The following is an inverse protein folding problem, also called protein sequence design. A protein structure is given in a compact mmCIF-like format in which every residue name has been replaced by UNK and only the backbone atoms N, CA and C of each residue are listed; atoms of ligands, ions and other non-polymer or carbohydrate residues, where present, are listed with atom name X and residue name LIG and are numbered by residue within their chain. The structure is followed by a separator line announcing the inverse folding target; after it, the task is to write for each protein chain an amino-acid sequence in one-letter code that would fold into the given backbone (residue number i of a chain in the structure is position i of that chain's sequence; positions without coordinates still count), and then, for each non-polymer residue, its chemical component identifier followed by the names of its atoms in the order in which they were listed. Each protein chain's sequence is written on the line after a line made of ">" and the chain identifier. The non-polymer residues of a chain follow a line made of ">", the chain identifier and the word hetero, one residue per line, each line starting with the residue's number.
data_IF_691428050444
#
_entry.id   IF_691428050444
#
_cell.length_a   1.000
_cell.length_b   1.000
_cell.length_c   1.000
_cell.angle_alpha   90.00
_cell.angle_beta   90.00
_cell.angle_gamma   90.00
#
_symmetry.space_group_name_H-M   'P 1'
#
loop_
_entity.id
_entity.type
_entity.pdbx_description
1 polymer ?
#
# COMPACT_ATOMS: atom_id res chain seq x y z
N UNK A 1 14.00 20.25 -9.70
CA UNK A 1 14.12 19.69 -8.55
C UNK A 1 15.08 18.44 -8.25
N UNK A 2 16.29 19.05 -7.10
CA UNK A 2 17.58 18.28 -6.92
C UNK A 2 17.21 18.03 -5.26
N UNK A 3 17.23 16.55 -4.99
CA UNK A 3 17.15 16.28 -3.83
C UNK A 3 18.88 16.06 -3.53
N UNK A 4 19.87 16.22 -2.34
CA UNK A 4 21.01 16.49 -1.92
C UNK A 4 21.35 15.70 -0.56
N UNK A 5 22.13 15.07 -0.39
CA UNK A 5 22.74 14.52 0.81
C UNK A 5 21.52 13.66 1.11
N UNK A 6 21.15 12.48 0.37
CA UNK A 6 20.35 11.67 0.51
C UNK A 6 20.83 10.18 -0.01
N UNK A 7 20.60 9.25 1.58
CA UNK A 7 20.84 7.75 1.33
C UNK A 7 20.36 6.80 0.70
N UNK A 8 20.41 6.11 -0.14
CA UNK A 8 19.41 4.89 -0.77
C UNK A 8 18.99 3.71 0.45
N UNK A 9 18.34 3.81 0.82
CA UNK A 9 17.73 2.63 1.69
C UNK A 9 18.21 1.38 1.11
N UNK A 10 18.71 0.67 2.05
CA UNK A 10 19.38 -0.57 2.61
C UNK A 10 20.95 -1.11 1.51
N UNK A 11 21.60 -0.47 0.82
CA UNK A 11 23.04 0.21 0.12
C UNK A 11 23.78 1.28 0.96
N UNK A 12 22.74 1.94 1.49
CA UNK A 12 23.32 3.16 2.16
C UNK A 12 23.99 4.26 1.36
N UNK A 13 24.28 4.04 0.54
CA UNK A 13 24.90 4.88 -0.41
C UNK A 13 24.85 6.15 -0.63
N UNK A 14 25.33 7.39 -0.88
CA UNK A 14 24.99 8.52 -0.34
C UNK A 14 24.64 9.12 -1.91
N UNK A 15 23.61 10.05 -2.29
CA UNK A 15 23.74 10.64 -3.56
C UNK A 15 22.82 11.66 -3.57
N UNK A 16 22.79 12.53 -5.08
CA UNK A 16 21.87 13.34 -4.92
C UNK A 16 21.03 13.31 -6.59
N UNK A 17 19.99 13.40 -6.29
CA UNK A 17 18.87 12.67 -7.23
C UNK A 17 18.39 14.22 -8.05
N UNK A 18 18.37 14.31 -8.90
CA UNK A 18 17.89 15.31 -10.14
C UNK A 18 16.55 14.60 -10.68
N UNK A 19 15.40 15.60 -10.42
CA UNK A 19 14.02 15.57 -10.75
C UNK A 19 13.62 16.20 -12.23
N UNK A 20 12.97 15.65 -13.30
CA UNK A 20 12.77 16.36 -14.15
C UNK A 20 11.19 15.61 -15.01
N UNK A 21 10.34 16.46 -15.08
CA UNK A 21 9.53 15.94 -16.35
C UNK A 21 8.59 14.72 -15.49
N UNK A 22 8.49 14.89 -14.12
CA UNK A 22 8.01 13.40 -13.22
C UNK A 22 9.15 12.11 -13.22
N UNK A 23 10.41 12.45 -13.72
CA UNK A 23 10.95 11.56 -13.46
C UNK A 23 12.07 11.54 -13.06
N UNK A 24 12.83 10.64 -12.54
CA UNK A 24 14.34 10.51 -12.00
C UNK A 24 15.08 10.92 -13.23
N UNK A 25 15.94 11.86 -13.55
CA UNK A 25 16.66 12.46 -14.71
C UNK A 25 18.04 11.99 -14.62
N UNK A 26 18.65 12.17 -13.57
CA UNK A 26 19.95 11.33 -12.71
C UNK A 26 19.68 11.31 -11.62
N UNK A 27 21.02 10.53 -11.06
CA UNK A 27 21.87 9.87 -10.07
C UNK A 27 22.85 10.40 -9.89
N UNK A 28 23.68 11.36 -9.21
CA UNK A 28 24.69 11.52 -8.97
C UNK A 28 25.20 11.66 -7.44
N UNK A 29 26.48 11.40 -7.47
CA UNK A 29 27.51 11.56 -6.49
C UNK A 29 26.89 12.29 -5.12
N UNK A 30 27.39 12.10 -4.05
CA UNK A 30 26.97 12.91 -2.88
C UNK A 30 27.68 14.45 -2.69
N UNK A 31 28.96 14.37 -3.27
CA UNK A 31 29.62 15.81 -3.63
C UNK A 31 29.65 16.60 -5.06
N UNK A 32 28.41 15.88 -5.77
CA UNK A 32 27.68 16.68 -6.84
C UNK A 32 26.64 17.86 -6.73
N UNK A 33 26.84 19.27 -7.46
CA UNK A 33 26.44 20.19 -7.00
C UNK A 33 25.93 20.67 -8.43
N UNK A 34 24.45 20.95 -9.14
CA UNK A 34 23.75 21.15 -9.67
C UNK A 34 23.06 22.79 -9.91
N UNK A 35 23.61 23.69 -9.98
CA UNK A 35 22.72 25.30 -9.35
C UNK A 35 21.85 25.49 -10.68
N UNK A 36 21.44 24.33 -11.50
CA UNK A 36 20.63 25.16 -12.74
C UNK A 36 19.16 24.94 -12.24
N UNK A 37 18.91 24.10 -11.35
CA UNK A 37 17.46 23.82 -11.14
C UNK A 37 16.58 24.54 -10.34
N UNK A 38 15.76 25.44 -9.89
CA UNK A 38 15.08 26.01 -9.16
C UNK A 38 14.63 25.58 -7.85
N UNK A 39 14.37 24.76 -7.63
CA UNK A 39 14.08 23.49 -6.60
C UNK A 39 15.02 22.98 -5.66
N UNK A 40 15.87 23.43 -4.92
CA UNK A 40 17.34 22.43 -4.55
C UNK A 40 17.15 22.36 -2.62
N UNK A 41 17.10 21.27 -2.54
CA UNK A 41 16.35 20.48 -1.27
C UNK A 41 17.43 19.86 -0.61
N UNK A 42 17.82 20.18 0.53
CA UNK A 42 18.91 19.37 1.15
C UNK A 42 18.55 18.69 2.97
N UNK A 43 19.15 17.80 2.98
CA UNK A 43 18.58 16.66 3.38
C UNK A 43 20.32 16.38 4.84
N UNK A 44 19.61 16.29 5.91
CA UNK A 44 20.08 15.35 6.68
C UNK A 44 19.84 14.52 7.05
N UNK A 45 21.02 13.41 7.74
CA UNK A 45 20.35 11.94 7.95
C UNK A 45 19.52 11.43 7.45
N UNK A 46 19.04 11.54 6.16
CA UNK A 46 17.71 10.95 5.99
C UNK A 46 18.38 9.86 4.64
N UNK A 47 17.33 9.19 4.60
CA UNK A 47 17.29 7.45 3.99
C UNK A 47 16.42 8.19 2.77
N UNK A 48 16.47 7.82 1.58
CA UNK A 48 15.70 7.58 0.44
C UNK A 48 15.14 6.40 -0.32
N UNK A 49 14.18 5.75 -0.21
CA UNK A 49 13.05 4.96 -1.03
C UNK A 49 12.35 5.16 -2.06
N UNK A 50 12.14 4.10 -3.01
CA UNK A 50 10.69 4.79 -4.16
C UNK A 50 9.85 4.51 -3.06
N UNK A 51 9.04 4.96 -3.54
CA UNK A 51 7.37 5.09 -2.88
C UNK A 51 6.79 3.71 -2.89
N UNK A 52 6.45 3.72 -1.69
CA UNK A 52 5.69 1.95 -1.84
C UNK A 52 4.39 1.64 -2.49
N UNK A 53 4.26 0.45 -3.32
CA UNK A 53 3.58 0.23 -3.68
C UNK A 53 2.59 -1.08 -2.82
N UNK A 54 1.52 -0.31 -2.43
CA UNK A 54 0.33 -1.40 -1.45
C UNK A 54 -0.63 -1.83 -2.62
N UNK A 55 -0.22 -3.29 -2.29
CA UNK A 55 -0.69 -4.27 -3.78
C UNK A 55 -2.20 -5.17 -3.24
N UNK A 56 -2.38 -4.36 -2.09
CA UNK A 56 -3.54 -4.48 -1.82
C UNK A 56 -4.22 -4.11 -1.01
N UNK A 57 -5.32 -3.07 -0.78
CA UNK A 57 -6.44 -2.26 -0.07
C UNK A 57 -7.50 -2.14 -0.25
N UNK A 58 -8.40 -2.00 0.16
CA UNK A 58 -9.98 -1.84 0.05
C UNK A 58 -10.25 -0.57 0.62
N UNK A 59 -9.97 1.21 -0.21
CA UNK A 59 -9.77 2.20 0.12
C UNK A 59 -11.21 2.63 1.08
N UNK A 60 -12.00 2.47 1.01
CA UNK A 60 -13.37 2.92 1.06
C UNK A 60 -13.73 2.13 2.14
N UNK A 61 -13.02 1.13 3.11
CA UNK A 61 -13.10 0.23 4.04
C UNK A 61 -12.00 0.78 5.25
N UNK A 62 -11.64 1.74 4.80
CA UNK A 62 -10.08 2.15 6.12
C UNK A 62 -10.37 3.01 6.67
N UNK A 63 -12.32 3.37 7.25
CA UNK A 63 -12.48 4.37 7.88
C UNK A 63 -13.30 3.26 9.61
N UNK A 64 -13.41 1.54 8.67
CA UNK A 64 -13.63 0.91 9.96
C UNK A 64 -12.45 0.79 11.00
N UNK A 65 -13.01 0.21 12.35
CA UNK A 65 -12.67 -0.31 13.05
C UNK A 65 -11.95 -1.60 12.73
N UNK A 66 -10.87 -2.12 13.50
CA UNK A 66 -10.88 -3.63 13.24
C UNK A 66 -11.93 -4.17 14.02
N UNK A 67 -12.63 -5.14 13.23
CA UNK A 67 -14.00 -6.17 13.44
C UNK A 67 -13.75 -7.44 13.18
N UNK A 68 -13.88 -7.94 14.66
CA UNK A 68 -13.43 -9.46 15.28
C UNK A 68 -13.20 -9.62 16.67
N UNK A 69 -13.37 -11.11 17.03
CA UNK A 69 -13.13 -11.16 18.32
C UNK A 69 -12.14 -12.39 18.64
N UNK A 70 -11.60 -13.25 17.80
CA UNK A 70 -11.17 -14.32 17.77
C UNK A 70 -11.01 -14.98 16.85
N UNK A 71 -9.69 -15.88 16.45
CA UNK A 71 -9.33 -16.61 15.09
C UNK A 71 -10.80 -17.12 14.45
N UNK A 72 -10.93 -17.05 13.36
CA UNK A 72 -11.66 -17.92 12.60
C UNK A 72 -11.29 -18.88 11.83
N UNK A 73 -11.45 -19.44 11.03
CA UNK A 73 -11.47 -20.96 10.47
C UNK A 73 -11.04 -20.42 8.55
N UNK A 74 -12.22 -19.51 7.94
CA UNK A 74 -12.06 -18.50 7.38
C UNK A 74 -12.63 -17.50 6.91
N UNK A 75 -12.71 -16.69 6.11
CA UNK A 75 -13.08 -15.16 6.34
C UNK A 75 -14.77 -15.50 6.00
N UNK A 76 -14.94 -16.12 5.35
CA UNK A 76 -16.48 -16.53 5.30
C UNK A 76 -17.27 -16.81 6.74
N UNK A 77 -16.78 -17.46 7.57
CA UNK A 77 -16.83 -17.58 8.81
C UNK A 77 -17.08 -16.41 9.72
N UNK A 78 -15.65 -15.27 9.64
CA UNK A 78 -15.46 -14.08 10.09
C UNK A 78 -16.38 -13.11 9.56
N UNK A 79 -16.88 -13.18 8.51
CA UNK A 79 -18.17 -12.72 7.56
C UNK A 79 -19.06 -12.70 7.90
N UNK A 80 -19.56 -13.93 8.24
CA UNK A 80 -21.07 -13.61 8.78
C UNK A 80 -21.27 -13.35 10.37
N UNK A 81 -19.97 -13.49 11.03
CA UNK A 81 -20.04 -12.97 12.23
C UNK A 81 -20.22 -11.94 13.08
N UNK A 82 -19.17 -10.93 12.30
CA UNK A 82 -18.75 -9.59 11.52
C UNK A 82 -20.49 -9.13 11.22
N UNK A 83 -21.13 -9.12 10.53
CA UNK A 83 -22.84 -8.78 10.17
C UNK A 83 -23.82 -9.15 10.53
N UNK A 84 -23.39 -10.41 11.80
CA UNK A 84 -24.44 -10.40 12.78
C UNK A 84 -24.11 -9.46 13.97
N UNK A 85 -22.49 -9.83 14.14
CA UNK A 85 -22.62 -9.02 16.15
C UNK A 85 -22.34 -7.65 15.99
N UNK A 86 -21.96 -6.74 14.44
CA UNK A 86 -21.42 -5.54 14.62
C UNK A 86 -21.75 -4.82 13.58
N UNK A 87 -23.39 -5.74 13.13
CA UNK A 87 -24.13 -4.17 12.66
C UNK A 87 -24.48 -3.29 12.50
N UNK A 88 -24.46 -2.65 13.57
CA UNK A 88 -24.51 -1.24 14.21
C UNK A 88 -23.26 -0.39 13.71
N UNK A 89 -22.08 -1.11 14.35
CA UNK A 89 -21.11 -0.01 13.99
C UNK A 89 -20.87 -0.23 12.57
N UNK A 90 -21.51 -0.95 11.83
CA UNK A 90 -21.00 -1.38 10.18
C UNK A 90 -21.66 -0.28 9.47
N UNK A 91 -23.05 -0.38 9.93
CA UNK A 91 -24.01 0.52 9.59
C UNK A 91 -24.10 2.34 9.41
N UNK A 92 -23.06 2.29 10.70
CA UNK A 92 -22.72 3.68 11.19
C UNK A 92 -21.91 4.00 10.75
N UNK A 93 -20.75 3.28 9.79
CA UNK A 93 -19.35 4.05 9.34
C UNK A 93 -20.32 3.71 7.71
N UNK A 94 -20.79 3.12 7.09
CA UNK A 94 -21.69 3.00 6.10
C UNK A 94 -22.83 4.47 5.99
N UNK A 95 -23.22 5.26 7.04
CA UNK A 95 -23.20 6.68 7.10
C UNK A 95 -22.75 7.43 6.60
N UNK A 96 -21.15 7.45 6.20
CA UNK A 96 -20.14 8.38 5.54
C UNK A 96 -20.48 7.95 4.28
N UNK A 97 -20.39 9.17 3.31
CA UNK A 97 -20.41 8.69 1.39
C UNK A 97 -19.36 8.29 1.16
N UNK A 98 -18.96 7.23 0.29
CA UNK A 98 -18.41 6.08 0.01
C UNK A 98 -16.99 7.04 -0.70
N UNK A 99 -17.07 7.90 -1.47
CA UNK A 99 -16.28 9.27 -1.64
C UNK A 99 -15.23 9.86 -0.87
N UNK A 100 -16.35 10.07 1.03
CA UNK A 100 -15.21 10.58 1.68
C UNK A 100 -14.22 9.44 2.24
N UNK A 101 -15.36 8.36 2.44
CA UNK A 101 -14.16 7.01 2.58
C UNK A 101 -12.82 6.33 2.06
N UNK A 102 -13.56 6.81 0.81
CA UNK A 102 -12.63 6.53 -0.43
C UNK A 102 -11.05 7.53 -0.43
N UNK A 103 -11.11 8.68 -0.46
CA UNK A 103 -10.38 9.69 0.35
C UNK A 103 -9.55 9.56 1.65
N UNK A 104 -10.14 8.81 2.62
CA UNK A 104 -9.73 8.73 3.46
C UNK A 104 -8.59 7.46 3.70
N UNK A 105 -8.82 6.51 2.85
CA UNK A 105 -7.74 5.58 2.26
C UNK A 105 -6.87 5.68 1.31
N UNK A 106 -6.93 7.39 0.72
CA UNK A 106 -6.12 7.36 -0.03
C UNK A 106 -4.74 8.25 1.16
N UNK A 107 -5.68 9.35 1.98
CA UNK A 107 -4.64 9.74 2.52
C UNK A 107 -3.91 8.46 4.07
N UNK A 108 -4.45 7.85 4.37
CA UNK A 108 -4.27 6.59 4.78
C UNK A 108 -2.76 6.22 4.36
N UNK A 109 -3.06 5.79 3.36
CA UNK A 109 -1.77 5.19 2.06
C UNK A 109 -0.85 6.62 1.95
N UNK A 110 -0.94 7.54 2.10
CA UNK A 110 0.02 8.75 1.32
C UNK A 110 1.16 8.66 2.68
N UNK A 111 -0.07 9.04 3.93
CA UNK A 111 0.41 9.32 5.19
C UNK A 111 1.88 8.19 5.71
N UNK A 112 1.64 7.47 5.46
CA UNK A 112 2.81 6.26 5.41
C UNK A 112 3.52 6.00 4.35
N UNK A 113 4.00 6.76 2.98
CA UNK A 113 4.65 7.20 2.04
C UNK A 113 4.48 6.01 1.26
N UNK A 114 3.04 5.75 0.79
CA UNK A 114 2.61 5.03 -0.43
C UNK A 114 2.01 5.78 -1.24
N UNK A 115 2.96 5.40 -2.83
CA UNK A 115 2.68 6.14 -3.45
C UNK A 115 1.91 5.49 -4.75
N UNK A 116 1.22 4.17 -4.79
CA UNK A 116 0.81 3.53 -5.43
C UNK A 116 0.07 2.48 -4.79
N UNK A 117 -1.63 2.10 -4.83
CA UNK A 117 -1.83 1.76 -4.14
C UNK A 117 -2.91 0.94 -5.66
N UNK A 118 -3.41 -0.07 -5.27
CA UNK A 118 -3.77 -1.26 -5.75
C UNK A 118 -5.00 -1.24 -5.36
N UNK A 119 -6.53 -0.80 -5.50
CA UNK A 119 -7.96 -0.82 -5.11
C UNK A 119 -8.42 -2.23 -5.40
N UNK A 120 -8.59 -2.59 -3.95
CA UNK A 120 -9.53 -4.06 -4.88
C UNK A 120 -11.05 -3.74 -4.26
N UNK A 121 -11.78 -3.41 -5.28
CA UNK A 121 -13.33 -3.58 -5.51
C UNK A 121 -13.97 -2.58 -6.64
N UNK A 122 -14.43 -1.73 -6.24
CA UNK A 122 -15.06 -1.09 -7.19
C UNK A 122 -14.18 -0.23 -7.97
N UNK A 123 -14.38 0.88 -8.40
CA UNK A 123 -13.69 1.92 -9.85
C UNK A 123 -14.14 2.75 -8.54
N UNK A 124 -13.08 3.59 -7.97
CA UNK A 124 -13.55 4.88 -6.98
C UNK A 124 -13.53 5.75 -7.85
N UNK A 125 -14.55 6.47 -7.07
CA UNK A 125 -15.16 8.07 -7.58
C UNK A 125 -14.03 9.38 -7.26
N UNK A 126 -13.34 9.08 -6.34
CA UNK A 126 -11.96 10.06 -5.80
C UNK A 126 -10.99 10.01 -7.20
N UNK A 127 -10.99 11.34 -7.49
CA UNK A 127 -9.34 11.51 -8.32
C UNK A 127 -8.27 12.25 -7.53
N UNK A 128 -7.48 11.75 -7.55
CA UNK A 128 -6.00 12.33 -7.18
C UNK A 128 -5.07 12.52 -7.67
N UNK A 129 -4.35 13.81 -7.48
CA UNK A 129 -2.85 13.44 -7.93
C UNK A 129 -2.00 13.21 -6.61
N UNK A 130 -1.93 12.86 -5.72
CA UNK A 130 -1.30 12.55 -4.33
C UNK A 130 -0.54 11.25 -4.52
N UNK A 131 -1.50 10.47 -4.94
CA UNK A 131 -0.64 9.09 -5.31
C UNK A 131 -1.56 8.26 -6.37
N UNK A 132 -0.80 7.17 -6.82
CA UNK A 132 -2.16 6.40 -8.22
C UNK A 132 -2.66 5.39 -7.41
N UNK A 133 -3.91 5.44 -7.63
CA UNK A 133 -5.02 4.43 -7.44
C UNK A 133 -4.78 3.36 -8.96
N UNK A 134 -4.35 2.17 -8.76
CA UNK A 134 -4.51 1.32 -10.22
C UNK A 134 -5.59 0.44 -10.24
N UNK A 135 -6.05 0.83 -11.43
CA UNK A 135 -7.77 -0.24 -11.57
C UNK A 135 -7.25 -0.75 -12.64
N UNK A 136 -5.84 -0.71 -13.12
CA UNK A 136 -6.00 -1.60 -14.20
C UNK A 136 -5.89 -3.30 -13.86
N UNK A 137 -6.83 -3.58 -13.36
CA UNK A 137 -7.38 -4.64 -13.18
C UNK A 137 -8.52 -5.27 -12.98
N UNK A 138 -9.15 -6.59 -12.88
CA UNK A 138 -10.39 -7.01 -12.58
C UNK A 138 -10.04 -7.43 -11.39
N UNK A 139 -11.39 -6.76 -10.07
CA UNK A 139 -11.31 -7.69 -8.69
C UNK A 139 -12.21 -8.44 -9.08
N UNK A 140 -12.20 -9.83 -8.47
CA UNK A 140 -13.05 -10.74 -7.81
C UNK A 140 -13.16 -11.06 -6.88
N UNK A 141 -14.10 -10.68 -5.80
CA UNK A 141 -14.02 -10.37 -4.89
C UNK A 141 -13.56 -11.80 -3.93
N UNK A 142 -14.16 -12.95 -3.80
CA UNK A 142 -13.78 -14.42 -4.03
C UNK A 142 -14.96 -15.83 -4.65
N UNK A 143 -14.39 -16.60 -4.55
CA UNK A 143 -15.33 -17.58 -4.66
C UNK A 143 -16.13 -17.70 -4.32
N UNK A 144 -16.42 -17.43 -2.87
CA UNK A 144 -17.60 -17.79 -2.02
C UNK A 144 -18.70 -17.06 -2.44
N UNK A 145 -18.11 -15.69 -2.07
CA UNK A 145 -19.31 -14.64 -1.83
C UNK A 145 -19.47 -13.81 -3.53
N UNK A 146 -19.13 -13.99 -4.24
CA UNK A 146 -19.27 -13.16 -5.22
C UNK A 146 -20.01 -14.56 -6.52
N UNK A 147 -21.35 -14.67 -6.45
CA UNK A 147 -22.17 -15.51 -7.64
C UNK A 147 -21.46 -15.15 -8.90
N UNK A 148 -21.23 -14.81 -9.64
CA UNK A 148 -21.08 -14.34 -10.93
C UNK A 148 -19.99 -14.39 -11.10
N UNK A 149 -19.01 -14.89 -10.40
CA UNK A 149 -17.27 -15.01 -10.25
C UNK A 149 -16.90 -15.70 -11.18
N UNK A 150 -17.72 -16.98 -12.07
CA UNK A 150 -17.10 -17.75 -13.13
C UNK A 150 -17.22 -16.92 -14.36
N UNK A 151 -18.75 -16.06 -14.57
CA UNK A 151 -18.74 -15.37 -15.35
C UNK A 151 -17.77 -14.46 -15.93
N UNK A 152 -17.28 -13.43 -14.68
CA UNK A 152 -16.29 -12.43 -14.65
C UNK A 152 -14.99 -13.23 -15.00
N UNK A 153 -14.51 -14.34 -13.82
CA UNK A 153 -13.47 -14.60 -14.56
C UNK A 153 -13.08 -15.07 -16.32
N UNK A 154 -14.16 -15.32 -16.94
CA UNK A 154 -14.17 -15.69 -18.48
C UNK A 154 -14.59 -14.88 -19.58
N UNK A 155 -14.61 -13.54 -19.11
CA UNK A 155 -15.13 -12.20 -19.83
C UNK A 155 -14.07 -12.53 -21.22
N UNK A 156 -14.78 -12.45 -21.95
CA UNK A 156 -13.70 -12.93 -23.19
C UNK A 156 -12.87 -11.06 -24.08
N UNK A 157 -13.71 -10.33 -23.58
CA UNK A 157 -13.61 -8.57 -23.60
C UNK A 157 -12.37 -8.36 -22.72
N UNK A 158 -11.54 -9.58 -21.57
CA UNK A 158 -10.51 -8.73 -20.84
C UNK A 158 -9.57 -9.67 -20.37
N UNK A 159 -9.45 -10.66 -21.58
CA UNK A 159 -8.32 -11.82 -21.87
C UNK A 159 -7.43 -11.54 -21.01
N UNK A 160 -6.37 -10.15 -21.36
CA UNK A 160 -5.18 -10.09 -21.03
C UNK A 160 -5.28 -8.95 -19.54
N UNK A 161 -6.65 -8.71 -19.18
CA UNK A 161 -6.92 -7.95 -17.83
C UNK A 161 -6.49 -9.11 -16.81
N UNK A 162 -5.21 -8.86 -15.86
CA UNK A 162 -5.27 -9.50 -14.59
C UNK A 162 -6.12 -10.04 -13.88
N UNK A 163 -6.69 -10.26 -13.39
CA UNK A 163 -7.91 -10.72 -12.05
C UNK A 163 -7.32 -11.03 -11.08
N UNK A 164 -7.46 -10.21 -9.59
CA UNK A 164 -7.49 -9.97 -8.40
C UNK A 164 -8.21 -10.79 -7.45
N UNK A 165 -7.88 -11.89 -6.80
CA UNK A 165 -8.95 -12.19 -6.11
C UNK A 165 -8.59 -13.13 -4.58
N UNK A 166 -9.39 -12.78 -3.74
CA UNK A 166 -9.17 -13.52 -2.45
C UNK A 166 -9.24 -14.78 -2.85
N UNK A 167 -8.00 -15.81 -1.86
CA UNK A 167 -7.97 -17.06 -2.82
C UNK A 167 -7.01 -17.47 -1.61
N UNK A 168 -7.51 -18.87 -0.85
CA UNK A 168 -7.30 -19.54 -0.13
C UNK A 168 -6.83 -18.90 1.54
N UNK A 169 -8.22 -17.76 1.81
CA UNK A 169 -7.98 -16.90 2.72
C UNK A 169 -8.89 -17.82 4.42
N UNK A 170 -8.07 -19.21 4.45
CA UNK A 170 -8.49 -19.73 5.28
C UNK A 170 -7.36 -21.12 5.61
N UNK A 171 -7.22 -21.77 7.06
CA UNK A 171 -6.91 -22.79 7.24
C UNK A 171 -7.77 -24.02 7.29
N UNK A 172 -8.84 -23.97 6.29
CA UNK A 172 -9.43 -25.61 6.47
C UNK A 172 -9.29 -25.79 4.86
N UNK A 173 -10.32 -26.79 4.90
CA UNK A 173 -10.45 -27.51 3.56
C UNK A 173 -11.42 -26.90 2.53
N UNK A 174 -12.10 -25.59 3.11
CA UNK A 174 -13.28 -25.56 2.25
C UNK A 174 -12.10 -24.34 1.09
N UNK A 175 -11.45 -23.29 1.61
CA UNK A 175 -10.28 -22.61 1.36
C UNK A 175 -8.97 -22.99 0.51
N UNK A 176 -8.79 -24.24 0.87
CA UNK A 176 -8.07 -24.83 -0.07
C UNK A 176 -8.80 -25.79 -1.27
N UNK A 177 -9.88 -26.34 -1.49
CA UNK A 177 -10.52 -26.21 -2.22
C UNK A 177 -11.05 -25.09 -3.20
N UNK A 178 -11.09 -24.04 -2.47
CA UNK A 178 -12.01 -22.90 -3.51
C UNK A 178 -10.44 -22.72 -4.30
N UNK A 179 -9.40 -22.44 -4.22
CA UNK A 179 -8.11 -22.54 -5.02
C UNK A 179 -8.53 -22.96 -6.38
N UNK A 180 -8.41 -24.52 -5.74
CA UNK A 180 -8.69 -26.20 -7.35
C UNK A 180 -9.46 -25.04 -8.19
N UNK A 181 -10.83 -25.34 -7.55
CA UNK A 181 -12.17 -24.45 -7.92
C UNK A 181 -11.78 -23.43 -9.08
N UNK A 182 -11.25 -22.29 -8.27
CA UNK A 182 -10.44 -20.84 -9.07
C UNK A 182 -9.82 -21.59 -10.73
N UNK A 183 -8.85 -21.64 -9.95
CA UNK A 183 -7.98 -22.33 -10.75
C UNK A 183 -8.75 -23.22 -12.39
N UNK A 184 -9.61 -24.29 -12.00
CA UNK A 184 -10.34 -24.99 -12.52
C UNK A 184 -11.16 -24.26 -13.69
N UNK A 185 -11.69 -23.37 -12.84
CA UNK A 185 -12.90 -22.63 -14.30
C UNK A 185 -11.87 -21.30 -15.05
N UNK A 186 -10.92 -21.46 -14.77
CA UNK A 186 -9.94 -20.03 -15.18
C UNK A 186 -9.74 -21.00 -16.66
N UNK A 187 -10.65 -20.85 -17.62
CA UNK A 187 -10.97 -21.69 -19.09
C UNK A 187 -10.44 -20.40 -19.97
N UNK A 188 -10.29 -19.12 -19.87
CA UNK A 188 -9.66 -18.68 -21.07
C UNK A 188 -8.32 -18.26 -20.26
N UNK A 189 -7.52 -19.23 -19.32
CA UNK A 189 -5.89 -18.39 -18.64
C UNK A 189 -5.65 -17.21 -18.72
N UNK A 190 -6.77 -16.52 -17.75
CA UNK A 190 -6.30 -15.01 -17.56
C UNK A 190 -5.43 -15.51 -16.79
N UNK A 191 -4.34 -14.19 -16.77
CA UNK A 191 -3.89 -13.66 -15.66
C UNK A 191 -4.50 -13.42 -14.11
N UNK A 192 -4.10 -14.33 -13.52
CA UNK A 192 -3.96 -14.65 -12.02
C UNK A 192 -3.34 -13.98 -10.24
N UNK A 193 -3.50 -12.99 -9.78
CA UNK A 193 -3.03 -13.12 -8.66
C UNK A 193 -3.83 -12.86 -7.60
N UNK A 194 -3.63 -13.92 -6.72
CA UNK A 194 -4.44 -14.33 -5.82
C UNK A 194 -3.60 -13.26 -4.64
N UNK A 195 -5.08 -13.48 -3.74
CA UNK A 195 -4.45 -12.14 -2.44
C UNK A 195 -4.68 -13.20 -1.19
N UNK A 196 -4.10 -13.06 0.24
CA UNK A 196 -4.11 -13.95 1.22
C UNK A 196 -3.24 -15.14 0.89
N UNK A 197 -3.76 -16.57 0.23
CA UNK A 197 -3.25 -17.56 0.10
C UNK A 197 -2.44 -18.55 1.48
N UNK A 198 -2.91 -18.16 2.41
CA UNK A 198 -2.91 -18.81 3.49
C UNK A 198 -3.55 -20.30 3.58
N UNK A 199 -4.35 -20.93 2.91
CA UNK A 199 -4.31 -22.52 2.89
C UNK A 199 -3.16 -22.41 1.09
N UNK A 200 -3.32 -22.06 0.40
CA UNK A 200 -2.32 -22.32 -0.39
C UNK A 200 -0.89 -23.68 -0.55
N UNK A 201 -1.10 -23.71 -1.84
CA UNK A 201 -0.06 -25.14 -1.80
C UNK A 201 1.31 -24.49 -3.11
N UNK A 202 2.07 -25.42 -2.86
CA UNK A 202 3.39 -25.25 -3.64
C UNK A 202 2.75 -25.81 -5.35
N UNK A 203 2.11 -26.81 -5.04
CA UNK A 203 1.24 -27.40 -6.63
C UNK A 203 0.12 -26.16 -7.11
N UNK A 204 -0.28 -25.67 -6.26
CA UNK A 204 -1.32 -24.15 -6.87
C UNK A 204 -0.63 -23.24 -6.97
N UNK A 205 0.22 -22.55 -6.31
CA UNK A 205 0.80 -21.53 -6.54
C UNK A 205 1.18 -21.32 -8.17
N UNK A 206 2.05 -22.26 -8.87
CA UNK A 206 1.76 -21.84 -10.42
C UNK A 206 1.20 -22.12 -11.30
N UNK A 207 -0.40 -21.48 -10.68
CA UNK A 207 -1.36 -21.16 -11.54
C UNK A 207 -2.09 -19.91 -11.31
N UNK A 208 -0.73 -18.98 -10.45
CA UNK A 208 -1.28 -17.56 -10.32
C UNK A 208 0.59 -16.92 -10.39
N UNK A 209 -0.21 -15.50 -11.26
CA UNK A 209 1.53 -14.50 -12.12
C UNK A 209 1.78 -13.94 -10.81
N UNK A 210 1.07 -14.15 -9.49
CA UNK A 210 1.45 -13.19 -7.95
C UNK A 210 0.88 -13.39 -6.80
N UNK A 211 1.42 -13.43 -5.87
CA UNK A 211 0.42 -13.76 -4.34
C UNK A 211 0.98 -12.18 -3.20
N UNK A 212 -0.36 -11.90 -3.45
CA UNK A 212 -0.11 -10.46 -2.49
C UNK A 212 -0.26 -11.06 -0.85
N UNK A 213 0.36 -10.98 -0.17
CA UNK A 213 1.04 -11.32 1.36
C UNK A 213 0.13 -9.95 2.27
N UNK A 214 -0.71 -10.21 2.90
CA UNK A 214 -1.53 -9.26 3.74
C UNK A 214 -1.07 -9.98 5.12
N UNK A 215 0.15 -10.19 5.76
CA UNK A 215 0.24 -10.51 6.78
C UNK A 215 -0.57 -9.97 8.22
N UNK A 216 -0.88 -9.04 8.07
CA UNK A 216 -1.58 -8.36 9.59
C UNK A 216 -3.18 -8.95 9.59
N UNK A 217 -3.88 -8.71 8.52
CA UNK A 217 -5.07 -9.31 8.11
C UNK A 217 -4.96 -10.54 8.51
N UNK A 218 -4.15 -11.47 7.84
CA UNK A 218 -4.10 -12.59 7.82
C UNK A 218 -3.73 -13.04 9.62
N UNK A 219 -2.89 -12.58 10.37
CA UNK A 219 -2.49 -13.63 11.69
C UNK A 219 -4.05 -12.87 12.46
N UNK A 220 -4.84 -11.42 11.99
CA UNK A 220 -5.85 -11.08 12.72
C UNK A 220 -7.32 -11.91 12.71
N UNK A 221 -7.33 -12.34 11.65
CA UNK A 221 -8.41 -13.53 11.17
C UNK A 221 -7.85 -14.65 11.48
N UNK A 222 -7.12 -15.65 11.12
CA UNK A 222 -6.65 -16.75 11.25
C UNK A 222 -5.57 -17.06 12.66
N UNK A 223 -5.22 -16.40 12.87
CA UNK A 223 -4.16 -16.70 13.52
C UNK A 223 -2.77 -16.91 13.03
N UNK A 224 -2.82 -17.30 11.69
CA UNK A 224 -1.46 -18.07 10.88
C UNK A 224 -2.07 -16.76 9.42
N UNK A 225 -0.93 -17.04 8.64
CA UNK A 225 -0.45 -16.67 7.28
C UNK A 225 0.54 -17.09 6.41
N UNK A 226 0.14 -16.66 5.20
CA UNK A 226 0.55 -17.58 3.89
C UNK A 226 2.01 -18.04 3.78
N UNK A 227 2.09 -19.40 4.26
CA UNK A 227 3.46 -19.95 3.64
C UNK A 227 4.40 -19.28 2.73
N UNK A 228 4.64 -18.09 2.56
CA UNK A 228 5.07 -17.43 1.53
C UNK A 228 6.97 -18.16 1.56
N UNK A 229 7.56 -18.08 2.97
CA UNK A 229 9.31 -18.91 2.81
C UNK A 229 9.02 -19.71 1.65
N UNK A 230 7.84 -20.48 1.64
CA UNK A 230 7.88 -21.94 0.14
C UNK A 230 7.42 -21.15 -1.32
N UNK A 231 6.47 -20.70 -1.25
CA UNK A 231 5.57 -20.05 -2.23
C UNK A 231 6.41 -19.07 -3.01
N UNK A 232 7.23 -18.40 -1.98
CA UNK A 232 7.88 -17.36 -3.26
C UNK A 232 9.14 -17.66 -3.77
N UNK A 233 9.73 -19.41 -3.97
CA UNK A 233 10.02 -19.91 -4.89
C UNK A 233 10.07 -20.35 -6.26
N UNK A 234 8.56 -20.03 -6.41
CA UNK A 234 7.91 -20.09 -7.52
C UNK A 234 7.14 -19.22 -8.58
N UNK A 235 6.36 -18.23 -7.39
CA UNK A 235 6.15 -16.29 -8.12
C UNK A 235 6.70 -15.79 -7.62
N UNK A 236 6.48 -14.59 -7.87
CA UNK A 236 6.47 -13.31 -6.89
C UNK A 236 5.86 -13.02 -5.72
N UNK A 237 6.47 -12.29 -4.68
CA UNK A 237 5.88 -11.87 -3.44
C UNK A 237 5.42 -10.49 -3.36
N UNK A 238 4.06 -9.86 -3.49
CA UNK A 238 3.72 -8.43 -2.99
C UNK A 238 3.00 -8.42 -1.93
N UNK A 239 3.51 -7.35 -1.61
CA UNK A 239 2.94 -6.75 -0.24
C UNK A 239 1.62 -6.01 -0.27
N UNK A 240 0.72 -6.33 0.64
CA UNK A 240 -0.90 -5.39 1.11
C UNK A 240 -1.01 -5.46 2.26
N UNK A 241 -1.68 -4.28 2.78
CA UNK A 241 -2.18 -4.05 3.59
C UNK A 241 -3.67 -4.59 4.57
N UNK A 242 -4.59 -4.84 3.47
CA UNK A 242 -5.70 -5.40 3.42
C UNK A 242 -5.97 -3.53 3.75
N UNK A 243 -7.48 -3.66 4.25
CA UNK A 243 -7.91 -2.31 5.25
C UNK A 243 -8.12 -2.52 6.63
N UNK A 244 -8.53 -1.59 6.83
CA UNK A 244 -8.05 -1.20 8.61
C UNK A 244 -9.18 -1.68 9.45
N UNK A 245 -9.94 -2.83 8.70
CA UNK A 245 -11.53 -3.50 9.37
C UNK A 245 -10.66 -4.97 9.88
N UNK A 246 -9.38 -5.20 8.88
CA UNK A 246 -8.25 -6.35 9.50
C UNK A 246 -7.12 -6.29 9.35
N UNK A 247 -6.44 -5.01 9.56
CA UNK A 247 -5.08 -4.37 10.59
C UNK A 247 -5.19 -3.34 10.60
N UNK A 248 -3.69 -2.90 11.32
CA UNK A 248 -3.44 -1.34 11.49
C UNK A 248 -3.65 -0.22 10.06
N UNK A 249 -3.90 0.57 10.55
CA UNK A 249 -3.92 2.06 8.97
C UNK A 249 -2.28 2.18 8.48
N UNK A 250 -0.93 1.83 9.46
CA UNK A 250 0.68 2.00 9.43
C UNK A 250 0.70 0.68 8.81
N UNK A 251 1.14 0.88 7.76
CA UNK A 251 1.65 0.07 6.80
C UNK A 251 3.21 -0.54 7.55
N UNK A 252 3.70 0.10 8.31
CA UNK A 252 5.07 0.14 9.23
C UNK A 252 4.83 -0.77 9.62
N UNK A 253 3.65 -0.95 10.52
CA UNK A 253 3.44 -2.37 11.60
C UNK A 253 3.06 -3.56 10.81
N UNK A 254 2.74 -3.53 10.02
CA UNK A 254 2.70 -4.84 9.22
C UNK A 254 3.93 -5.13 8.41
N UNK A 255 4.65 -4.75 8.19
CA UNK A 255 6.13 -4.85 7.49
C UNK A 255 7.16 -5.05 8.67
N UNK A 256 6.79 -4.44 9.72
CA UNK A 256 7.72 -5.06 11.35
C UNK A 256 6.99 -6.54 11.47
N UNK A 257 6.13 -6.77 11.63
CA UNK A 257 4.95 -8.09 12.04
C UNK A 257 5.62 -8.95 10.74
N UNK A 258 5.19 -8.96 9.26
CA UNK A 258 5.96 -9.50 8.07
C UNK A 258 7.79 -10.00 8.53
N UNK A 259 8.47 -9.07 8.69
CA UNK A 259 10.07 -9.11 9.17
C UNK A 259 10.14 -10.32 10.43
N UNK A 260 9.23 -10.24 11.36
CA UNK A 260 9.26 -11.13 12.35
C UNK A 260 8.72 -12.18 12.39
N UNK A 261 8.27 -12.55 10.98
CA UNK A 261 8.43 -13.73 10.53
C UNK A 261 9.52 -14.68 10.24
N UNK A 262 10.50 -13.94 9.58
CA UNK A 262 11.62 -14.68 8.82
C UNK A 262 11.51 -15.12 7.98
N UNK A 263 10.37 -15.17 7.39
CA UNK A 263 10.12 -15.82 5.63
C UNK A 263 10.78 -15.38 4.92
N UNK A 264 11.07 -13.87 4.70
CA UNK A 264 11.96 -13.52 3.76
C UNK A 264 13.14 -12.74 4.31
N UNK A 265 14.47 -12.32 3.61
CA UNK A 265 15.12 -11.34 4.06
C UNK A 265 14.82 -10.32 4.01
N UNK A 266 15.04 -9.44 4.43
CA UNK A 266 15.24 -7.90 4.71
C UNK A 266 15.19 -7.27 2.88
N UNK A 267 16.06 -7.49 2.40
CA UNK A 267 15.91 -6.62 1.29
C UNK A 267 14.30 -7.76 0.18
N UNK A 268 14.40 -9.10 0.37
CA UNK A 268 13.55 -9.51 -0.40
C UNK A 268 11.87 -8.72 0.24
N UNK A 269 12.12 -8.93 1.42
CA UNK A 269 10.30 -7.79 1.62
C UNK A 269 10.11 -6.44 1.31
N UNK A 270 11.60 -6.02 1.24
CA UNK A 270 11.25 -4.86 0.70
C UNK A 270 11.20 -4.80 -0.51
N UNK A 271 11.87 -5.66 -1.61
CA UNK A 271 11.13 -5.91 -2.94
C UNK A 271 9.57 -5.99 -3.18
N UNK A 272 9.05 -6.83 -2.07
CA UNK A 272 7.85 -6.89 -2.60
C UNK A 272 6.96 -5.46 -2.38
N UNK A 273 7.29 -4.65 -1.81
CA UNK A 273 7.00 -3.09 -1.62
C UNK A 273 7.43 -2.41 -2.66
N UNK A 274 8.16 -3.01 -3.38
CA UNK A 274 8.82 -1.28 -4.77
C UNK A 274 8.76 -2.57 -5.99
N UNK A 275 10.03 -3.09 -6.03
CA UNK A 275 10.11 -3.94 -7.80
C UNK A 275 9.62 -4.75 -8.30
N UNK A 276 9.51 -5.46 -7.26
CA UNK A 276 8.61 -7.07 -7.32
C UNK A 276 6.63 -6.38 -7.88
N UNK A 277 6.70 -5.69 -7.17
CA UNK A 277 5.42 -4.89 -6.87
C UNK A 277 5.31 -4.09 -8.41
N UNK A 278 6.09 -3.61 -8.56
CA UNK A 278 6.49 -2.14 -9.92
C UNK A 278 6.41 -3.51 -10.96
N UNK A 279 6.96 -4.51 -11.31
CA UNK A 279 7.08 -5.41 -12.30
C UNK A 279 5.40 -5.94 -12.60
N UNK A 280 4.88 -6.44 -10.95
CA UNK A 280 3.89 -7.27 -11.48
C UNK A 280 2.80 -6.82 -12.07
N UNK A 281 2.91 -4.95 -11.37
CA UNK A 281 2.08 -4.59 -12.00
C UNK A 281 2.37 -3.23 -13.48
N UNK A 282 3.16 -3.48 -13.79
CA UNK A 282 3.66 -2.95 -14.87
C UNK A 282 3.82 -1.59 -14.95
N UNK A 283 4.50 -1.35 -13.75
CA UNK A 283 4.46 0.51 -13.49
C UNK A 283 6.17 0.69 -13.80
N UNK A 284 5.72 2.06 -13.99
CA UNK A 284 7.67 2.70 -14.73
C UNK A 284 7.95 2.89 -13.32
N UNK A 285 7.80 2.37 -11.67
CA UNK A 285 8.24 2.76 -10.78
C UNK A 285 8.54 1.59 -9.78
N UNK A 286 9.18 1.89 -8.90
CA UNK A 286 10.16 0.63 -7.97
C UNK A 286 11.29 0.45 -7.52
N UNK A 287 11.96 1.23 -8.30
CA UNK A 287 13.12 1.29 -7.70
C UNK A 287 13.91 3.22 -8.58
N UNK A 288 15.27 3.36 -7.63
CA UNK A 288 16.14 4.69 -7.74
C UNK A 288 16.92 4.40 -9.08
N UNK A 289 16.05 4.59 -10.75
CA UNK A 289 16.99 4.77 -11.84
C UNK A 289 16.51 5.66 -12.76
N UNK A 290 17.42 6.35 -13.28
CA UNK A 290 17.30 7.54 -14.30
C UNK A 290 15.82 6.77 -15.24
N UNK A 291 15.11 7.62 -15.24
CA UNK A 291 14.23 7.33 -16.46
C UNK A 291 12.48 6.58 -15.84
N UNK A 292 12.90 6.86 -14.50
CA UNK A 292 12.05 6.36 -13.93
C UNK A 292 10.68 6.92 -13.33
N UNK A 293 9.68 6.86 -13.14
CA UNK A 293 8.89 8.28 -12.50
C UNK A 293 8.94 8.45 -11.02
N UNK A 294 9.36 9.68 -10.92
CA UNK A 294 9.97 10.08 -9.54
C UNK A 294 8.67 9.72 -8.16
N UNK A 295 8.50 8.93 -8.10
CA UNK A 295 7.66 7.97 -7.17
C UNK A 295 9.06 8.10 -6.02
N UNK A 296 8.74 9.01 -4.61
CA UNK A 296 10.44 8.63 -4.23
C UNK A 296 9.66 8.88 -2.84
N UNK A 297 10.11 8.49 -1.73
CA UNK A 297 10.38 9.07 -0.24
C UNK A 297 11.55 8.94 0.46
N UNK A 298 11.65 10.21 1.79
CA UNK A 298 12.72 10.69 2.03
C UNK A 298 12.29 10.18 3.88
N UNK A 299 13.24 9.64 4.51
CA UNK A 299 12.66 9.36 5.59
C UNK A 299 13.83 9.42 6.66
N UNK A 300 14.00 10.34 8.02
CA UNK A 300 14.78 10.18 8.98
C UNK A 300 15.04 9.46 9.47
N UNK A 301 16.47 9.10 9.52
CA UNK A 301 17.42 8.02 9.83
C UNK A 301 17.31 7.99 11.82
N UNK A 302 17.05 7.10 11.57
CA UNK A 302 16.89 7.16 13.61
C UNK A 302 17.99 5.57 13.89
N UNK A 303 18.35 5.14 13.27
CA UNK A 303 19.07 3.50 13.58
C UNK A 303 20.55 3.74 12.66
N UNK A 304 21.66 2.61 13.02
CA UNK A 304 22.35 2.16 11.64
C UNK A 304 21.69 1.76 10.29
N UNK A 305 22.38 2.28 8.92
CA UNK A 305 21.85 2.10 7.66
C UNK A 305 21.00 0.74 7.43
N UNK A 306 21.79 -0.36 8.22
CA UNK A 306 20.67 -1.75 7.59
C UNK A 306 19.44 -1.83 8.21
N UNK A 307 19.15 -1.13 9.59
CA UNK A 307 17.66 -1.16 10.17
C UNK A 307 16.98 -0.07 9.74
N UNK A 308 17.64 0.85 9.28
CA UNK A 308 17.04 2.39 9.28
C UNK A 308 15.37 2.22 8.11
N UNK A 309 15.34 1.62 7.07
CA UNK A 309 13.89 1.09 6.43
C UNK A 309 13.08 0.49 7.30
N UNK A 310 13.16 -0.51 8.03
CA UNK A 310 12.25 -1.25 9.13
C UNK A 310 12.19 -0.54 9.98
N UNK A 311 12.61 0.69 11.20
CA UNK A 311 12.18 1.08 11.63
C UNK A 311 11.77 3.23 11.28
N UNK A 312 11.14 3.06 10.27
CA UNK A 312 10.55 4.40 10.01
C UNK A 312 9.51 3.59 10.36
N UNK A 313 8.61 5.03 10.36
CA UNK A 313 6.81 5.04 11.20
C UNK A 313 6.81 6.82 10.32
N UNK A 314 5.24 6.86 9.98
CA UNK A 314 4.93 7.90 9.53
C UNK A 314 5.50 9.44 9.86
N UNK A 315 6.01 9.20 11.46
CA UNK A 315 6.27 10.65 11.71
C UNK A 315 7.76 10.61 11.42
N UNK A 316 8.38 9.95 10.78
CA UNK A 316 9.56 9.83 10.30
C UNK A 316 9.64 10.04 9.31
N UNK A 317 8.78 10.40 8.36
CA UNK A 317 8.38 10.93 6.83
C UNK A 317 9.05 12.18 6.54
N UNK A 318 9.89 12.83 5.73
CA UNK A 318 10.62 14.12 5.57
C UNK A 318 10.09 14.27 4.33
N UNK A 319 10.02 13.80 3.52
CA UNK A 319 8.93 14.23 1.61
C UNK A 319 8.42 12.78 1.26
N UNK A 320 7.26 12.94 0.93
CA UNK A 320 6.73 11.93 0.02
C UNK A 320 6.45 12.79 -1.54
N UNK A 321 7.18 12.18 -2.67
CA UNK A 321 7.14 13.13 -3.91
C UNK A 321 6.44 11.62 -5.06
N UNK A 322 5.56 12.40 -5.77
CA UNK A 322 4.80 11.09 -6.48
C UNK A 322 4.47 11.95 -7.96
N UNK A 323 5.27 11.16 -8.75
CA UNK A 323 5.58 11.80 -10.35
C UNK A 323 6.20 13.02 -10.25
N UNK A 324 7.45 13.47 -9.05
CA UNK A 324 7.58 14.45 -8.98
C UNK A 324 7.33 15.37 -8.51
N UNK A 325 5.79 15.09 -7.93
CA UNK A 325 5.14 16.32 -7.61
C UNK A 325 5.60 16.06 -5.74
N UNK A 326 5.77 17.05 -4.91
CA UNK A 326 5.31 16.78 -3.56
C UNK A 326 4.06 16.82 -3.03
N UNK A 327 3.75 15.65 -2.41
CA UNK A 327 2.60 14.95 -1.85
C UNK A 327 2.49 15.23 -0.32
N UNK A 328 3.54 15.42 -0.08
CA UNK A 328 3.88 15.37 2.04
C UNK A 328 5.11 15.73 1.86
N UNK A 329 5.09 16.86 3.18
CA UNK A 329 6.74 17.46 3.34
C UNK A 329 6.52 17.73 5.20
N UNK A 330 7.53 17.61 5.50
CA UNK A 330 7.80 17.88 6.98
C UNK A 330 8.21 19.01 7.25
N UNK A 331 7.76 19.80 8.45
CA UNK A 331 8.13 21.30 8.53
C UNK A 331 9.63 21.99 8.79
N UNK A 332 10.37 20.72 9.02
CA UNK A 332 12.02 21.40 8.56
C UNK A 332 12.20 21.44 7.24
N UNK A 333 11.20 21.16 6.29
CA UNK A 333 11.66 21.68 5.12
C UNK A 333 11.24 22.85 4.77
N UNK A 334 10.06 23.53 5.48
CA UNK A 334 9.43 24.51 4.94
C UNK A 334 10.03 25.69 4.61
N UNK A 335 11.38 26.11 5.41
CA UNK A 335 12.09 27.17 4.61
C UNK A 335 12.74 27.03 3.39
N UNK A 336 13.14 25.57 3.07
CA UNK A 336 13.93 25.44 1.83
C UNK A 336 12.44 25.51 0.92
N UNK A 337 11.23 25.06 0.99
CA UNK A 337 10.11 25.03 -0.22
C UNK A 337 9.63 26.55 -0.03
N UNK A 338 10.07 27.62 0.25
CA UNK A 338 9.84 28.74 0.87
C UNK A 338 8.76 29.38 -0.53
N UNK A 339 7.61 29.63 -0.70
CA UNK A 339 7.23 30.98 -1.69
C UNK A 339 5.63 30.44 -2.80
N UNK A 340 5.79 29.06 -3.31
CA UNK A 340 4.85 28.39 -3.82
C UNK A 340 4.10 27.43 -3.74
N UNK A 341 3.80 26.68 -3.10
CA UNK A 341 3.71 25.72 -2.22
C UNK A 341 2.21 25.29 -1.76
N UNK A 342 2.16 25.94 -0.54
CA UNK A 342 1.33 26.12 0.78
C UNK A 342 0.12 26.07 0.72
N UNK A 343 -0.40 26.90 -0.32
CA UNK A 343 -1.72 27.31 -0.71
C UNK A 343 -2.74 25.79 -0.66
N UNK A 344 -2.20 24.86 -1.24
CA UNK A 344 -2.95 24.04 -1.65
C UNK A 344 -2.09 22.27 -0.66
N UNK A 345 -1.53 22.82 0.40
CA UNK A 345 -1.40 22.20 1.37
C UNK A 345 -2.14 21.94 3.16
N UNK A 346 -2.64 21.27 3.63
CA UNK A 346 -2.88 21.45 4.97
C UNK A 346 -1.97 21.13 5.81
N UNK A 347 -2.02 21.44 7.29
CA UNK A 347 -1.12 21.60 8.24
C UNK A 347 -1.91 20.11 9.34
N UNK A 348 -0.75 19.12 9.44
CA UNK A 348 -1.13 18.21 10.26
C UNK A 348 -0.21 17.62 11.32
N UNK A 349 -0.56 16.78 12.43
CA UNK A 349 0.11 16.43 13.35
C UNK A 349 -0.08 14.70 13.65
N UNK A 350 1.23 14.21 13.52
CA UNK A 350 1.37 12.78 13.44
C UNK A 350 2.48 12.63 14.53
N UNK A 351 1.88 12.02 15.63
CA UNK A 351 2.46 11.95 16.97
C UNK A 351 3.62 12.70 17.43
N UNK A 352 3.15 14.41 17.23
CA UNK A 352 4.04 15.75 17.41
C UNK A 352 4.79 16.04 16.30
N UNK A 353 5.12 15.55 15.63
CA UNK A 353 6.00 15.54 14.03
C UNK A 353 4.74 16.70 13.54
N UNK A 354 4.87 17.57 12.87
CA UNK A 354 4.29 18.35 12.07
C UNK A 354 4.62 18.24 10.35
N UNK A 355 3.54 17.99 10.03
CA UNK A 355 3.58 17.47 8.59
C UNK A 355 2.71 18.64 7.52
N UNK A 356 2.85 19.04 6.19
CA UNK A 356 2.30 19.40 5.46
C UNK A 356 1.75 18.50 4.31
N UNK A 357 0.75 18.37 4.46
CA UNK A 357 -0.29 17.10 3.12
C UNK A 357 -1.20 17.81 2.16
N UNK A 358 -0.81 17.75 0.59
CA UNK A 358 -1.48 18.44 -0.04
C UNK A 358 -2.88 18.03 -0.09
N UNK A 359 -3.76 18.88 -0.55
CA UNK A 359 -5.19 18.98 -0.13
C UNK A 359 -5.63 19.02 1.52
N UNK A 360 -6.92 19.22 1.55
CA UNK A 360 -7.68 19.67 2.74
C UNK A 360 -8.03 18.50 4.02
N UNK A 361 -7.27 18.10 4.50
CA UNK A 361 -7.30 16.80 5.60
C UNK A 361 -8.02 16.70 6.50
N UNK A 362 -7.92 18.04 6.83
CA UNK A 362 -8.45 18.42 8.44
C UNK A 362 -9.98 18.92 7.91
N UNK A 363 -10.13 19.29 7.01
CA UNK A 363 -11.80 19.30 6.50
C UNK A 363 -12.39 17.41 6.10
N UNK A 364 -11.58 17.49 5.07
CA UNK A 364 -11.78 15.94 4.87
C UNK A 364 -12.14 15.06 6.58
N UNK A 365 -11.80 15.14 7.30
CA UNK A 365 -12.06 14.33 8.72
C UNK A 365 -12.85 15.24 9.43
N UNK A 366 -13.01 16.38 9.61
CA UNK A 366 -14.85 16.57 10.03
C UNK A 366 -16.07 16.54 9.11
N UNK A 367 -15.68 16.18 8.04
CA UNK A 367 -16.74 16.05 6.91
C UNK A 367 -17.33 14.56 7.56
N UNK A 368 -16.07 13.79 7.71
CA UNK A 368 -16.73 12.36 7.97
C UNK A 368 -16.91 12.51 9.53
N UNK A 369 -16.85 12.94 10.48
CA UNK A 369 -17.38 13.34 11.21
C UNK A 369 -18.98 13.61 11.54
N UNK A 370 -19.06 14.56 10.72
CA UNK A 370 -20.51 15.09 10.82
C UNK A 370 -21.51 14.39 10.13
N UNK A 371 -20.88 13.10 9.70
CA UNK A 371 -22.03 11.46 9.24
C UNK A 371 -21.62 10.00 10.36
N UNK A 372 -20.57 10.32 11.25
CA UNK A 372 -20.05 9.39 12.01
C UNK A 372 -19.13 9.69 13.04
N UNK A 373 -19.81 10.49 14.28
CA UNK A 373 -18.71 11.21 15.13
C UNK A 373 -18.09 10.79 15.94
N UNK A 374 -17.84 9.15 16.04
CA UNK A 374 -17.09 8.52 16.63
C UNK A 374 -15.89 8.33 15.98
N UNK A 375 -15.97 8.44 14.43
CA UNK A 375 -14.48 8.89 13.60
C UNK A 375 -13.29 8.76 14.20
N UNK A 376 -11.91 8.03 14.44
CA UNK A 376 -11.13 8.53 15.31
C UNK A 376 -10.27 8.57 13.94
N UNK A 377 -9.58 9.33 14.34
CA UNK A 377 -7.73 9.13 13.26
C UNK A 377 -6.77 8.77 13.88
N UNK A 378 -5.45 8.73 13.60
CA UNK A 378 -4.54 8.03 14.14
C UNK A 378 -3.86 9.73 14.24
N UNK A 379 -4.09 10.56 14.16
CA UNK A 379 -3.44 11.82 14.51
C UNK A 379 -4.18 12.88 14.45
N UNK A 380 -3.43 14.17 14.43
CA UNK A 380 -4.77 15.61 14.99
C UNK A 380 -4.22 16.64 14.15
#
# INVERSE_FOLDING_TARGET
>A
MILNNVRIALTGEEVNISIKDGKIAQILPGNFHDKTERLDLHFNNAVIFPGLINSHDHLDFNLFPALGDSPYKNYTEWGLHIHKNYKDKINSVLKVPEILREHWGIYKNLLCGVTTVINHGKKIRSRTKMLSVYENCQCIHSVQFEKGWRFALNDPFRKRTSVVVHSGEGTDCSSFKEIDKLTRWNLLKRPLIAVHGVAMTESQVNAFEALVWCPESNYFLLNQTAPVNRLKKHIPILFGTDSTLTGDWNIWQHIRLARKTKFMTDKELYDTLTINAAKAWKLNSGEIAAGKDADLVIAKVKNDAADAFFAINPQDLLMVIHKGEISLFDEELYQQLKGSYFDDYSKIYINGACKFVKGNLPQLMQKIKQYYPEATFPFM
#
